data_IF_505040590982
#
_entry.id   IF_505040590982
#
_cell.length_a   1.000
_cell.length_b   1.000
_cell.length_c   1.000
_cell.angle_alpha   90.00
_cell.angle_beta   90.00
_cell.angle_gamma   90.00
#
_symmetry.space_group_name_H-M   'P 1'
#
loop_
_entity.id
_entity.type
_entity.pdbx_description
1 polymer ?
#
# COMPACT_ATOMS: atom_id res chain seq x y z
N UNK A 1 36.33 8.25 25.16
CA UNK A 1 36.75 7.33 23.69
C UNK A 1 36.05 7.21 23.01
N UNK A 2 36.02 8.01 22.28
CA UNK A 2 34.60 7.62 21.22
C UNK A 2 34.86 6.10 20.72
N UNK A 3 33.73 5.18 20.68
CA UNK A 3 33.65 3.97 20.13
C UNK A 3 32.83 4.09 18.65
N UNK A 4 33.30 3.50 17.62
CA UNK A 4 32.80 3.40 16.31
C UNK A 4 32.04 2.77 16.33
N UNK A 5 30.30 2.78 16.34
CA UNK A 5 29.66 1.71 16.00
C UNK A 5 29.89 1.05 14.98
N UNK A 6 29.97 0.20 14.15
CA UNK A 6 30.70 0.03 13.11
C UNK A 6 28.60 -1.30 12.76
N UNK A 7 28.10 -0.69 12.02
CA UNK A 7 26.50 -1.70 11.95
C UNK A 7 27.35 -2.30 10.94
N UNK A 8 26.88 -3.30 10.42
CA UNK A 8 27.24 -4.27 9.45
C UNK A 8 25.58 -4.51 9.00
N UNK A 9 25.25 -3.65 7.80
CA UNK A 9 24.02 -4.05 6.85
C UNK A 9 23.61 -5.42 6.46
N UNK A 10 23.66 -6.59 6.74
CA UNK A 10 23.44 -8.03 6.34
C UNK A 10 22.14 -8.08 5.34
N UNK A 11 20.94 -7.40 5.41
CA UNK A 11 20.02 -7.07 5.00
C UNK A 11 19.67 -6.18 4.03
N UNK A 12 18.97 -6.43 3.19
CA UNK A 12 18.77 -5.28 2.10
C UNK A 12 17.48 -4.50 2.97
N UNK A 13 18.12 -2.67 2.31
CA UNK A 13 17.25 -1.73 2.76
C UNK A 13 15.80 -1.25 1.91
N UNK A 14 14.81 -0.73 2.71
CA UNK A 14 13.46 -0.84 1.93
C UNK A 14 13.28 0.22 2.23
N UNK A 15 12.14 0.48 0.97
CA UNK A 15 11.82 2.20 0.80
C UNK A 15 10.22 1.89 1.29
N UNK A 16 9.89 2.98 2.23
CA UNK A 16 8.32 2.60 1.98
C UNK A 16 7.81 4.26 1.46
N UNK A 17 6.51 4.21 0.33
CA UNK A 17 6.16 5.36 0.06
C UNK A 17 4.34 5.40 0.30
N UNK A 18 3.84 5.97 1.40
CA UNK A 18 3.12 6.08 1.42
C UNK A 18 1.98 7.21 0.55
N UNK A 19 0.67 7.47 1.16
CA UNK A 19 0.11 7.96 0.47
C UNK A 19 -0.17 8.22 -1.26
N UNK A 20 0.30 7.57 -2.05
CA UNK A 20 0.42 7.43 -3.10
C UNK A 20 -1.22 7.30 -3.69
N UNK A 21 -1.83 9.03 -4.64
CA UNK A 21 -2.80 8.88 -5.44
C UNK A 21 -3.02 7.82 -6.75
N UNK A 22 -3.90 6.79 -6.71
CA UNK A 22 -4.00 5.90 -7.92
C UNK A 22 -5.16 6.31 -8.34
N UNK A 23 -6.43 6.90 -7.92
CA UNK A 23 -7.49 7.59 -8.22
C UNK A 23 -8.27 8.38 -7.77
N UNK A 24 -8.92 9.08 -8.42
CA UNK A 24 -9.82 10.03 -7.88
C UNK A 24 -11.32 9.98 -8.20
N UNK A 25 -12.03 9.88 -6.70
CA UNK A 25 -13.17 9.25 -7.04
C UNK A 25 -14.23 10.17 -6.76
N UNK A 26 -15.86 9.99 -7.09
CA UNK A 26 -16.56 10.38 -5.82
C UNK A 26 -17.01 10.52 -4.25
N UNK A 27 -17.37 11.32 -3.61
CA UNK A 27 -16.82 10.96 -2.50
C UNK A 27 -18.65 10.61 -1.95
N UNK A 28 -18.79 11.39 -1.03
CA UNK A 28 -20.67 11.06 -0.11
C UNK A 28 -21.65 12.05 -0.61
N UNK A 29 -20.83 13.18 -1.27
CA UNK A 29 -21.64 14.24 -1.50
C UNK A 29 -21.14 14.37 -3.39
N UNK A 30 -22.34 14.38 -4.45
CA UNK A 30 -22.14 13.97 -5.69
C UNK A 30 -21.00 15.36 -5.71
N UNK A 31 -21.02 16.60 -5.17
CA UNK A 31 -19.87 17.59 -5.58
C UNK A 31 -18.52 17.48 -4.93
N UNK A 32 -18.58 16.19 -4.01
CA UNK A 32 -16.94 16.03 -3.68
C UNK A 32 -16.45 14.87 -4.01
N UNK A 33 -14.94 15.07 -4.62
CA UNK A 33 -14.03 14.28 -4.86
C UNK A 33 -12.82 13.66 -3.86
N UNK A 34 -12.61 12.98 -3.45
CA UNK A 34 -11.69 12.32 -3.15
C UNK A 34 -10.45 11.61 -4.08
N UNK A 35 -9.36 11.60 -2.81
CA UNK A 35 -8.21 10.47 -3.68
C UNK A 35 -8.25 9.41 -2.98
N UNK A 36 -7.94 8.65 -3.50
CA UNK A 36 -7.89 6.78 -3.32
C UNK A 36 -6.45 6.86 -3.26
N UNK A 37 -6.27 6.15 -2.19
CA UNK A 37 -4.52 6.30 -2.03
C UNK A 37 -3.64 4.77 -1.75
N UNK A 38 -2.76 4.13 -2.05
CA UNK A 38 -1.44 3.09 -1.65
C UNK A 38 -0.49 3.86 -1.00
N UNK A 39 0.01 2.60 -0.19
CA UNK A 39 1.39 2.73 0.23
C UNK A 39 1.62 1.44 -0.59
N UNK A 40 3.05 1.50 -0.73
CA UNK A 40 4.02 0.81 -1.10
C UNK A 40 5.02 0.61 -0.66
N UNK A 41 5.73 -0.48 -0.26
CA UNK A 41 6.84 -0.80 0.01
C UNK A 41 7.90 -1.61 -0.48
N UNK A 42 8.50 -1.24 -1.16
CA UNK A 42 9.48 -2.09 -2.22
C UNK A 42 11.39 -2.08 -1.39
N UNK A 43 11.68 -2.81 -1.94
CA UNK A 43 13.25 -2.78 -1.65
C UNK A 43 14.06 -1.84 -2.31
N UNK A 44 15.14 -1.63 -1.89
CA UNK A 44 15.66 0.29 -2.77
C UNK A 44 16.88 -0.32 -3.66
N UNK A 45 17.17 -1.09 -3.78
CA UNK A 45 18.05 -1.74 -4.97
C UNK A 45 16.40 -2.87 -5.97
N UNK A 46 16.04 -2.00 -6.68
CA UNK A 46 15.22 -2.51 -7.94
C UNK A 46 15.72 -2.98 -9.27
N UNK A 47 17.01 -2.72 -9.20
CA UNK A 47 17.70 -1.89 -10.54
C UNK A 47 17.52 -2.80 -11.75
N UNK A 48 17.48 -4.17 -11.54
CA UNK A 48 17.54 -5.35 -12.30
C UNK A 48 16.57 -6.56 -12.19
N UNK A 49 15.75 -6.22 -11.27
CA UNK A 49 14.97 -7.70 -11.11
C UNK A 49 13.30 -7.22 -10.92
N UNK A 50 12.86 -8.17 -11.67
CA UNK A 50 11.12 -8.02 -11.22
C UNK A 50 10.92 -8.80 -9.81
N UNK A 51 10.54 -7.86 -9.42
CA UNK A 51 9.59 -8.87 -7.83
C UNK A 51 7.84 -8.98 -7.80
N UNK A 52 7.33 -10.28 -7.79
CA UNK A 52 6.46 -10.17 -7.05
C UNK A 52 5.57 -9.03 -6.44
N UNK A 53 4.25 -8.65 -6.62
CA UNK A 53 3.35 -7.71 -5.99
C UNK A 53 2.15 -8.59 -5.46
N UNK A 54 2.59 -7.72 -3.69
CA UNK A 54 1.69 -8.72 -2.89
C UNK A 54 0.90 -7.38 -2.87
N UNK A 55 -0.42 -7.62 -3.31
CA UNK A 55 -1.47 -6.67 -2.91
C UNK A 55 -2.47 -7.16 -1.90
N UNK A 56 -2.55 -6.02 -0.52
CA UNK A 56 -3.13 -6.51 0.53
C UNK A 56 -4.47 -5.47 0.43
N UNK A 57 -5.25 -5.99 0.50
CA UNK A 57 -7.08 -5.30 0.89
C UNK A 57 -7.37 -5.41 2.24
N UNK A 58 -7.24 -4.71 2.84
CA UNK A 58 -7.66 -4.39 4.39
C UNK A 58 -8.52 -5.14 4.56
N UNK A 59 -9.48 -5.33 5.83
CA UNK A 59 -10.28 -6.17 6.16
C UNK A 59 -11.27 -5.53 7.05
N UNK A 60 -12.45 -5.09 7.05
CA UNK A 60 -13.14 -3.96 8.00
C UNK A 60 -14.71 -4.52 7.17
N UNK A 61 -15.02 -5.72 6.81
CA UNK A 61 -16.60 -5.63 6.88
C UNK A 61 -16.91 -5.03 5.66
N UNK A 62 -16.19 -4.50 5.01
CA UNK A 62 -16.92 -2.90 3.67
C UNK A 62 -17.02 -1.76 4.14
N UNK A 63 -16.79 -1.51 6.06
CA UNK A 63 -17.41 -0.24 6.76
C UNK A 63 -16.27 0.30 7.00
N UNK A 64 -14.99 -0.29 7.64
CA UNK A 64 -13.80 0.28 8.04
C UNK A 64 -12.67 -0.05 7.42
N UNK A 65 -11.46 1.01 7.11
CA UNK A 65 -10.57 0.90 6.50
C UNK A 65 -9.28 1.47 6.61
N UNK A 66 -7.89 0.65 6.93
CA UNK A 66 -7.65 1.15 6.69
C UNK A 66 -5.60 1.05 6.42
N UNK A 67 -5.24 1.13 5.42
CA UNK A 67 -4.33 0.66 4.77
C UNK A 67 -3.29 0.57 5.54
N UNK A 68 -3.04 1.00 6.38
CA UNK A 68 -1.96 1.10 7.64
C UNK A 68 -2.09 0.56 8.82
N UNK A 69 -3.46 -0.41 8.63
CA UNK A 69 -2.90 -1.12 10.26
C UNK A 69 -2.16 -2.59 9.97
N UNK A 70 -1.55 -2.30 9.39
CA UNK A 70 -1.37 -3.90 9.34
C UNK A 70 0.71 -3.87 8.74
N UNK A 71 0.76 -2.57 8.79
CA UNK A 71 2.09 -2.31 7.96
C UNK A 71 3.09 -2.94 8.65
N UNK A 72 3.63 -3.10 9.57
CA UNK A 72 4.13 -4.28 10.47
C UNK A 72 4.45 -5.41 10.24
N UNK A 73 3.41 -6.16 9.62
CA UNK A 73 3.01 -7.68 8.91
C UNK A 73 3.94 -7.36 7.60
N UNK A 74 3.31 -6.27 6.62
CA UNK A 74 3.86 -5.97 5.19
C UNK A 74 4.86 -5.88 5.33
N UNK A 75 5.72 -5.46 6.07
CA UNK A 75 7.28 -5.05 6.29
C UNK A 75 7.84 -6.47 6.75
N UNK A 76 7.17 -7.56 6.62
CA UNK A 76 8.07 -8.91 6.97
C UNK A 76 7.78 -9.70 5.61
N UNK A 77 6.82 -9.30 5.26
CA UNK A 77 6.54 -9.59 3.61
C UNK A 77 7.75 -8.85 2.93
N UNK A 78 7.79 -7.64 2.54
CA UNK A 78 8.97 -7.29 1.93
C UNK A 78 10.04 -7.84 2.36
N UNK A 79 10.56 -8.57 3.07
CA UNK A 79 11.94 -8.77 3.54
C UNK A 79 12.16 -10.00 2.94
N UNK A 80 10.70 -10.84 2.54
CA UNK A 80 11.12 -12.08 1.99
C UNK A 80 11.20 -11.67 0.30
N UNK A 81 11.80 -10.49 -0.38
CA UNK A 81 11.11 -10.20 -1.60
C UNK A 81 10.17 -9.66 -2.79
N UNK A 82 9.40 -9.33 -1.74
CA UNK A 82 8.52 -9.01 -2.09
C UNK A 82 7.46 -7.30 -2.71
N UNK A 83 7.57 -7.12 -3.59
CA UNK A 83 6.89 -5.59 -3.55
C UNK A 83 5.32 -5.62 -3.14
N UNK A 84 5.80 -4.88 -2.11
CA UNK A 84 3.68 -4.52 -0.96
C UNK A 84 3.35 -3.09 -1.26
N UNK A 85 1.90 -3.79 -1.81
CA UNK A 85 1.00 -2.91 -1.99
C UNK A 85 -0.15 -2.50 -1.26
N UNK A 86 -0.30 -1.74 -0.05
CA UNK A 86 -1.44 -2.01 0.71
C UNK A 86 -2.37 -0.63 0.20
N UNK A 87 -3.53 -0.94 -0.08
CA UNK A 87 -4.91 -0.52 -0.64
C UNK A 87 -5.80 -0.30 -0.05
N UNK A 88 -5.94 1.35 -0.28
CA UNK A 88 -7.08 2.02 0.23
C UNK A 88 -8.20 1.82 -0.88
N UNK A 89 -9.85 1.45 -0.20
CA UNK A 89 -10.81 1.70 -0.95
C UNK A 89 -11.99 2.09 -0.18
N UNK A 90 -13.22 2.71 -1.30
CA UNK A 90 -14.25 3.33 -0.95
C UNK A 90 -15.04 1.94 -0.30
N UNK A 91 -15.49 2.63 1.07
CA UNK A 91 -16.28 1.57 1.82
C UNK A 91 -17.77 1.76 1.59
N UNK A 92 -18.42 0.75 2.13
CA UNK A 92 -20.05 0.76 2.21
C UNK A 92 -20.54 2.29 2.23
N UNK A 93 -20.09 2.65 3.15
CA UNK A 93 -20.93 3.98 3.08
C UNK A 93 -20.14 4.96 2.35
N UNK A 94 -19.83 4.90 1.55
CA UNK A 94 -19.10 6.02 -0.08
C UNK A 94 -20.03 5.12 -1.16
N UNK A 95 -20.35 4.04 -1.20
CA UNK A 95 -20.98 3.31 -2.28
C UNK A 95 -21.28 1.68 -2.08
N UNK A 96 -22.02 1.25 -3.26
CA UNK A 96 -22.66 -0.32 -2.94
C UNK A 96 -21.64 -0.98 -4.08
N UNK A 97 -21.55 -2.09 -3.62
CA UNK A 97 -21.07 -2.86 -4.35
C UNK A 97 -21.26 -3.08 -6.36
N UNK A 98 -20.35 -2.79 -7.02
CA UNK A 98 -19.19 -3.66 -6.96
C UNK A 98 -18.10 -2.09 -6.94
N UNK A 99 -18.20 -1.53 -6.11
CA UNK A 99 -17.45 -0.18 -5.88
C UNK A 99 -15.85 -0.05 -5.67
N UNK A 100 -16.16 -1.19 -4.59
CA UNK A 100 -15.10 -2.00 -3.69
C UNK A 100 -13.84 -2.72 -4.74
N UNK A 101 -14.40 -3.72 -5.47
CA UNK A 101 -13.54 -4.73 -6.30
C UNK A 101 -13.16 -3.04 -7.83
N UNK A 102 -13.81 -2.25 -7.93
CA UNK A 102 -13.13 -1.37 -8.85
C UNK A 102 -12.07 -0.37 -8.88
N UNK A 103 -12.26 -0.53 -7.42
CA UNK A 103 -10.87 0.68 -6.62
C UNK A 103 -9.53 -0.69 -7.09
N UNK A 104 -10.17 -1.82 -5.94
CA UNK A 104 -8.94 -2.24 -6.11
C UNK A 104 -8.29 -3.08 -7.35
N UNK A 105 -9.66 -3.20 -8.53
CA UNK A 105 -8.82 -3.08 -10.22
C UNK A 105 -8.01 -1.85 -9.98
N UNK A 106 -8.25 -0.65 -10.15
CA UNK A 106 -7.78 0.59 -10.63
C UNK A 106 -6.52 0.48 -9.88
N UNK A 107 -6.34 0.11 -8.37
CA UNK A 107 -4.97 0.34 -7.85
C UNK A 107 -3.69 -0.80 -8.83
N UNK A 108 -4.72 -1.93 -9.02
CA UNK A 108 -3.68 -2.76 -9.37
C UNK A 108 -3.21 -2.33 -10.69
N UNK A 109 -3.86 -1.57 -11.28
CA UNK A 109 -3.74 -0.86 -13.22
C UNK A 109 -2.51 0.04 -12.99
N UNK A 110 -2.84 0.94 -11.80
CA UNK A 110 -1.78 1.77 -11.54
C UNK A 110 -0.26 1.18 -11.12
N UNK A 111 -0.38 0.06 -10.94
CA UNK A 111 1.13 -0.46 -10.33
C UNK A 111 2.00 -1.44 -11.75
#
# INVERSE_FOLDING_TARGET
>A
MKEKLRINITKPQYVQVSDITYAQVDSWYDHCRRDLKLDLIYPEDMSDKRYPCIVWICGGAWMRMDKSAHLSYLSKLAHHGFVVCSVEYRTSNEGSYPIQIEDVKAAIRYL
#
